data_IF_676229042166
#
_entry.id   IF_676229042166
#
_cell.length_a   1.000
_cell.length_b   1.000
_cell.length_c   1.000
_cell.angle_alpha   90.00
_cell.angle_beta   90.00
_cell.angle_gamma   90.00
#
_symmetry.space_group_name_H-M   'P 1'
#
loop_
_entity.id
_entity.type
_entity.pdbx_description
1 polymer ?
#
# COMPACT_ATOMS: atom_id res chain seq x y z
N UNK A 1 -8.11 -27.06 2.78
CA UNK A 1 -7.18 -26.77 3.75
C UNK A 1 -7.32 -25.45 4.38
N UNK A 2 -8.77 -24.77 4.86
CA UNK A 2 -8.90 -23.49 5.33
C UNK A 2 -7.65 -23.12 6.43
N UNK A 3 -6.69 -22.02 5.41
CA UNK A 3 -6.32 -20.93 6.72
C UNK A 3 -6.58 -19.79 6.25
N UNK A 4 -7.42 -19.62 6.58
CA UNK A 4 -8.30 -18.04 7.01
C UNK A 4 -7.96 -18.27 8.67
N UNK A 5 -6.42 -17.67 8.44
CA UNK A 5 -5.96 -16.72 9.70
C UNK A 5 -5.79 -15.07 9.09
N UNK A 6 -7.29 -14.72 9.08
CA UNK A 6 -7.20 -13.20 8.90
C UNK A 6 -6.11 -12.67 10.10
N UNK A 7 -5.05 -12.52 10.46
CA UNK A 7 -4.17 -11.90 10.72
C UNK A 7 -4.69 -10.50 10.94
N UNK A 8 -5.02 -9.81 12.14
CA UNK A 8 -5.46 -8.76 11.67
C UNK A 8 -4.53 -7.76 11.40
N UNK A 9 -4.46 -7.52 9.96
CA UNK A 9 -3.51 -6.26 9.27
C UNK A 9 -4.50 -5.09 9.78
N UNK A 10 -3.41 -4.82 10.27
CA UNK A 10 -3.27 -3.17 11.29
C UNK A 10 -4.13 -2.62 9.82
N UNK A 11 -5.78 -2.04 10.20
CA UNK A 11 -5.91 -1.22 9.21
C UNK A 11 -5.28 0.21 8.55
N UNK A 12 -4.21 0.72 9.59
CA UNK A 12 -3.13 1.33 8.99
C UNK A 12 -2.07 0.86 8.46
N UNK A 13 -1.67 1.04 7.03
CA UNK A 13 -0.75 0.21 6.85
C UNK A 13 0.93 0.99 7.27
N UNK A 14 1.02 1.73 7.63
CA UNK A 14 2.05 2.36 8.59
C UNK A 14 2.81 1.94 9.60
N UNK A 15 1.84 0.60 10.21
CA UNK A 15 1.90 -0.13 10.94
C UNK A 15 2.42 -1.94 10.73
N UNK A 16 2.18 -2.11 9.42
CA UNK A 16 2.50 -3.16 8.84
C UNK A 16 3.92 -3.57 8.70
N UNK A 17 4.15 -4.65 9.63
CA UNK A 17 5.73 -5.73 9.38
C UNK A 17 5.99 -5.65 7.91
N UNK A 18 6.91 -6.26 7.43
CA UNK A 18 7.13 -7.05 6.10
C UNK A 18 6.68 -8.32 6.16
N UNK A 19 6.58 -9.44 7.07
CA UNK A 19 5.53 -10.08 6.60
C UNK A 19 4.24 -9.97 6.14
N UNK A 20 3.72 -8.85 7.11
CA UNK A 20 2.34 -8.20 6.72
C UNK A 20 2.10 -7.61 5.24
N UNK A 21 2.93 -7.27 4.61
CA UNK A 21 3.04 -6.41 3.47
C UNK A 21 3.66 -7.82 2.51
N UNK A 22 4.11 -8.45 2.68
CA UNK A 22 4.70 -10.17 1.86
C UNK A 22 3.17 -10.20 1.70
N UNK A 23 2.77 -10.70 2.85
CA UNK A 23 0.83 -11.32 2.53
C UNK A 23 -0.17 -10.79 1.90
N UNK A 24 0.23 -9.23 2.39
CA UNK A 24 -1.32 -7.89 1.20
C UNK A 24 -0.55 -8.53 0.07
N UNK A 25 0.73 -8.71 -0.45
CA UNK A 25 1.00 -8.87 -2.00
C UNK A 25 0.49 -10.19 -2.62
N UNK A 26 1.36 -11.04 -2.17
CA UNK A 26 0.33 -12.00 -2.15
C UNK A 26 -0.90 -12.73 -2.24
N UNK A 27 -1.74 -11.62 -1.40
CA UNK A 27 -3.34 -11.32 -1.62
C UNK A 27 -3.55 -11.35 -2.32
N UNK A 28 -2.93 -10.53 -3.14
CA UNK A 28 -3.34 -9.84 -4.36
C UNK A 28 -2.62 -10.55 -5.48
N UNK A 29 -2.54 -11.26 -5.73
CA UNK A 29 -1.73 -11.97 -6.60
C UNK A 29 -0.62 -11.47 -7.49
N UNK A 30 0.05 -10.39 -6.42
CA UNK A 30 1.12 -9.68 -7.30
C UNK A 30 2.59 -10.25 -6.59
N UNK A 31 2.78 -11.39 -7.10
CA UNK A 31 3.68 -12.45 -6.87
C UNK A 31 5.29 -12.15 -7.38
N UNK A 32 5.84 -11.31 -8.34
CA UNK A 32 6.76 -10.91 -9.14
C UNK A 32 7.16 -9.56 -8.07
N UNK A 33 6.27 -9.06 -7.57
CA UNK A 33 6.49 -7.53 -6.43
C UNK A 33 6.77 -7.64 -4.90
N UNK A 34 5.60 -9.08 -4.63
CA UNK A 34 6.36 -9.99 -3.16
C UNK A 34 7.34 -10.11 -2.89
N UNK A 35 8.06 -10.61 -4.32
CA UNK A 35 9.44 -11.04 -3.72
C UNK A 35 10.61 -10.12 -4.35
N UNK A 36 9.75 -9.23 -5.14
CA UNK A 36 11.23 -7.73 -4.96
C UNK A 36 10.93 -6.78 -4.44
N UNK A 37 9.65 -6.51 -3.61
CA UNK A 37 9.76 -5.51 -2.09
C UNK A 37 9.83 -6.85 -1.00
N UNK A 38 10.88 -7.63 -0.93
CA UNK A 38 11.07 -8.70 0.33
C UNK A 38 11.45 -8.23 1.41
N UNK A 39 11.88 -6.92 1.41
CA UNK A 39 12.43 -5.84 2.55
C UNK A 39 11.40 -5.10 2.60
N UNK A 40 10.64 -4.88 2.16
CA UNK A 40 9.63 -4.06 2.66
C UNK A 40 8.69 -3.87 3.46
N UNK A 41 8.74 -2.82 4.74
CA UNK A 41 7.59 -2.64 5.55
C UNK A 41 6.75 -1.59 4.95
N UNK A 42 5.29 -1.34 5.69
CA UNK A 42 4.06 -0.75 5.13
C UNK A 42 4.44 0.82 5.44
N UNK A 43 5.53 1.07 6.13
CA UNK A 43 6.29 2.84 5.69
C UNK A 43 7.16 3.04 4.72
N UNK A 44 7.87 1.63 3.91
CA UNK A 44 8.51 1.79 2.78
C UNK A 44 8.09 1.61 1.94
N UNK A 45 6.74 0.76 1.89
CA UNK A 45 5.49 0.64 0.84
C UNK A 45 5.11 2.41 0.45
N UNK A 46 4.37 3.09 1.32
CA UNK A 46 4.17 3.84 1.43
C UNK A 46 4.97 5.09 0.61
N UNK A 47 5.98 4.99 0.76
CA UNK A 47 7.37 6.15 0.40
C UNK A 47 7.73 5.84 -0.74
N UNK A 48 7.69 4.43 -0.75
CA UNK A 48 7.83 3.74 -2.34
C UNK A 48 6.45 4.02 -3.38
N UNK A 49 5.32 4.06 -3.15
CA UNK A 49 3.99 4.53 -3.14
C UNK A 49 4.69 5.80 -3.90
N UNK A 50 4.71 6.63 -3.12
CA UNK A 50 4.81 8.30 -3.39
C UNK A 50 6.40 8.28 -4.72
N UNK A 51 6.86 7.85 -4.48
CA UNK A 51 7.93 7.96 -5.61
C UNK A 51 7.61 7.29 -6.92
N UNK A 52 7.06 6.51 -6.83
CA UNK A 52 6.17 5.84 -8.06
C UNK A 52 5.17 6.48 -8.74
N UNK A 53 4.49 7.89 -7.79
CA UNK A 53 3.44 8.83 -8.43
C UNK A 53 3.77 9.92 -8.94
N UNK A 54 5.33 10.45 -8.25
CA UNK A 54 5.79 11.99 -8.20
C UNK A 54 6.76 11.79 -9.56
N UNK A 55 7.45 10.54 -9.94
CA UNK A 55 8.98 10.59 -10.42
C UNK A 55 8.41 10.03 -11.98
N UNK A 56 9.17 10.70 -13.19
CA UNK A 56 8.55 10.82 -14.49
C UNK A 56 8.61 8.80 -14.96
N UNK A 57 7.34 8.62 -15.06
CA UNK A 57 6.83 7.15 -15.29
C UNK A 57 7.89 6.09 -16.12
N UNK A 58 8.61 6.67 -17.27
CA UNK A 58 9.38 6.23 -18.01
C UNK A 58 11.14 6.03 -17.07
N UNK A 59 11.13 7.16 -15.77
CA UNK A 59 12.16 6.70 -15.17
C UNK A 59 12.41 6.02 -14.20
N UNK A 60 11.11 6.07 -13.64
CA UNK A 60 10.30 4.97 -12.92
C UNK A 60 10.61 2.95 -13.37
N UNK A 61 9.68 3.19 -14.30
CA UNK A 61 9.96 2.28 -15.02
C UNK A 61 11.61 0.78 -15.26
N UNK A 62 12.08 1.91 -15.39
CA UNK A 62 13.47 1.99 -15.68
C UNK A 62 14.51 1.27 -14.80
N UNK A 63 13.77 1.90 -13.63
CA UNK A 63 14.98 2.00 -12.04
C UNK A 63 13.64 0.67 -11.93
N UNK A 64 12.40 0.14 -11.52
CA UNK A 64 11.87 -0.75 -11.52
C UNK A 64 12.72 -2.39 -12.31
N UNK A 65 13.03 -1.87 -13.45
CA UNK A 65 13.04 -3.38 -14.45
C UNK A 65 14.61 -3.48 -13.92
N UNK A 66 15.34 -2.61 -13.46
CA UNK A 66 16.53 -2.60 -13.45
C UNK A 66 17.13 -3.30 -12.01
N UNK A 67 15.91 -3.18 -10.87
CA UNK A 67 15.74 -4.00 -9.92
C UNK A 67 15.69 -5.32 -9.74
N UNK A 68 14.48 -5.35 -10.57
CA UNK A 68 13.84 -6.21 -11.31
C UNK A 68 14.66 -7.81 -11.60
N UNK A 69 15.41 -7.00 -12.74
CA UNK A 69 16.56 -8.11 -13.39
C UNK A 69 17.57 -7.91 -12.11
N UNK A 70 17.97 -7.52 -11.77
CA UNK A 70 19.28 -7.60 -10.35
C UNK A 70 18.70 -8.19 -9.18
N UNK A 71 17.43 -8.50 -8.39
CA UNK A 71 17.06 -8.91 -7.47
C UNK A 71 16.25 -10.40 -7.43
N UNK A 72 15.64 -10.61 -8.75
CA UNK A 72 14.57 -11.67 -8.79
C UNK A 72 15.01 -12.02 -10.02
N UNK A 73 15.94 -11.61 -10.86
CA UNK A 73 16.22 -12.10 -12.09
C UNK A 73 15.03 -12.19 -13.57
N UNK A 74 14.20 -11.84 -13.53
CA UNK A 74 12.23 -11.51 -13.77
C UNK A 74 12.81 -9.92 -14.35
N UNK A 75 12.17 -9.68 -15.70
CA UNK A 75 11.93 -8.23 -16.10
C UNK A 75 10.49 -7.54 -14.96
N UNK A 76 10.21 -6.75 -14.87
CA UNK A 76 8.99 -5.88 -14.63
C UNK A 76 7.45 -6.15 -14.90
N UNK A 77 6.79 -7.15 -14.25
CA UNK A 77 5.58 -7.04 -14.95
C UNK A 77 4.53 -5.64 -14.96
N UNK A 78 4.39 -4.60 -15.76
CA UNK A 78 4.13 -3.62 -16.19
C UNK A 78 2.10 -3.93 -15.42
N UNK A 79 1.69 -5.09 -15.69
CA UNK A 79 0.36 -5.57 -15.07
C UNK A 79 0.31 -5.64 -13.53
N UNK A 80 1.91 -5.96 -13.10
CA UNK A 80 1.64 -5.97 -11.43
C UNK A 80 1.70 -4.71 -11.03
N UNK A 81 2.84 -3.92 -11.61
CA UNK A 81 2.80 -2.66 -11.37
C UNK A 81 1.54 -1.74 -11.43
N UNK A 82 1.03 -2.12 -12.40
CA UNK A 82 -0.91 -1.26 -12.70
C UNK A 82 -1.37 -1.80 -11.63
N UNK A 83 -1.95 -3.04 -11.40
CA UNK A 83 -2.61 -3.33 -9.90
C UNK A 83 -2.09 -2.69 -8.81
N UNK A 84 -0.58 -2.67 -8.15
CA UNK A 84 -0.13 -2.03 -7.18
C UNK A 84 -0.29 -0.66 -7.13
N UNK A 85 -0.32 0.08 -8.22
CA UNK A 85 -0.55 1.52 -8.37
C UNK A 85 -2.33 1.91 -7.60
N UNK A 86 -2.92 0.75 -8.44
CA UNK A 86 -4.33 1.09 -8.19
C UNK A 86 -4.60 0.73 -6.60
N UNK A 87 -4.00 -0.41 -6.24
CA UNK A 87 -4.57 -0.34 -4.92
C UNK A 87 -3.68 0.45 -3.72
N UNK A 88 -3.16 0.97 -3.73
CA UNK A 88 -2.29 2.06 -3.29
C UNK A 88 -2.92 3.25 -3.13
N UNK A 89 -3.56 3.71 -4.64
CA UNK A 89 -4.27 4.97 -4.41
C UNK A 89 -5.95 4.14 -3.56
N UNK A 90 -6.37 3.53 -3.74
CA UNK A 90 -7.83 2.93 -3.12
C UNK A 90 -6.94 3.06 -1.29
N UNK A 91 -5.90 2.57 -0.91
CA UNK A 91 -5.61 2.41 0.88
C UNK A 91 -5.67 3.71 0.54
N UNK A 92 -5.08 4.76 -0.24
CA UNK A 92 -5.22 6.25 0.22
C UNK A 92 -6.23 6.98 0.37
N UNK A 93 -7.76 6.76 -0.73
CA UNK A 93 -8.71 7.49 -0.45
C UNK A 93 -9.79 7.00 0.97
N UNK A 94 -9.19 5.28 0.84
CA UNK A 94 -9.64 5.00 2.64
C UNK A 94 -9.47 5.70 3.70
N UNK A 95 -8.12 6.24 3.92
CA UNK A 95 -7.83 6.44 4.89
C UNK A 95 -8.13 8.46 4.82
N UNK A 96 -8.31 9.03 3.97
CA UNK A 96 -8.86 10.11 3.78
C UNK A 96 -10.37 10.23 3.96
N UNK A 97 -11.23 9.26 3.88
CA UNK A 97 -12.67 9.34 4.18
C UNK A 97 -12.71 8.78 5.39
N UNK A 98 -12.06 8.23 6.52
CA UNK A 98 -12.51 7.72 7.57
C UNK A 98 -11.79 9.34 8.49
N UNK A 99 -10.78 10.10 7.66
CA UNK A 99 -10.47 11.08 8.57
C UNK A 99 -11.71 12.38 8.72
N UNK A 100 -12.53 12.53 7.05
CA UNK A 100 -13.83 13.47 7.19
C UNK A 100 -14.66 13.43 8.05
N UNK A 101 -15.07 11.05 8.67
CA UNK A 101 -16.04 11.07 9.19
C UNK A 101 -15.71 11.35 10.74
N UNK A 102 -14.34 11.27 11.57
CA UNK A 102 -13.92 11.16 12.33
C UNK A 102 -14.38 12.93 12.62
N UNK A 103 -14.14 14.07 11.69
CA UNK A 103 -14.46 15.38 11.98
C UNK A 103 -15.66 15.62 12.20
N UNK A 104 -16.74 15.06 11.36
CA UNK A 104 -17.63 14.98 11.43
C UNK A 104 -18.41 14.73 13.04
N UNK A 105 -18.23 13.41 13.39
CA UNK A 105 -18.42 13.48 14.78
C UNK A 105 -18.11 14.57 16.04
N UNK A 106 -16.99 14.65 15.90
CA UNK A 106 -16.88 15.63 16.72
C UNK A 106 -17.28 17.08 16.89
N UNK A 107 -17.59 17.35 15.63
CA UNK A 107 -18.76 19.01 15.55
C UNK A 107 -20.22 19.01 15.96
N UNK A 108 -20.55 17.67 16.23
CA UNK A 108 -22.05 17.30 16.47
C UNK A 108 -21.89 17.11 18.28
N UNK A 109 -21.11 17.35 19.06
CA UNK A 109 -20.85 17.05 20.24
C UNK A 109 -20.23 18.37 20.77
N UNK A 110 -19.72 19.17 20.01
CA UNK A 110 -19.51 20.56 20.89
C UNK A 110 -20.88 22.30 20.54
N UNK A 111 -21.78 21.28 20.17
CA UNK A 111 -22.86 22.38 20.22
C UNK A 111 -24.22 22.34 21.13
N UNK A 112 -23.76 22.69 22.38
CA UNK A 112 -24.01 22.96 23.34
C UNK A 112 -24.01 23.04 24.66
N UNK A 113 -23.55 24.05 25.56
CA UNK A 113 -24.76 25.00 26.26
C UNK A 113 -25.01 26.60 26.52
N UNK A 114 -25.87 26.80 26.96
CA UNK A 114 -26.82 27.79 27.32
C UNK A 114 -27.43 28.59 25.73
N UNK A 115 -28.96 28.58 26.49
CA UNK A 115 -29.92 29.13 27.21
C UNK A 115 -29.76 30.61 27.60
#
# INVERSE_FOLDING_TARGET
PEVLRSSIVSENILDWTQSQVQNWLLGHNLRQLSRLFIECDGRTLVYLSKYIQICEPQQMLKLLEADSVRRIHESISLIEISCFHSLMHEHKKHLRSKHRIGEKKYRRHAGSPNS
#
